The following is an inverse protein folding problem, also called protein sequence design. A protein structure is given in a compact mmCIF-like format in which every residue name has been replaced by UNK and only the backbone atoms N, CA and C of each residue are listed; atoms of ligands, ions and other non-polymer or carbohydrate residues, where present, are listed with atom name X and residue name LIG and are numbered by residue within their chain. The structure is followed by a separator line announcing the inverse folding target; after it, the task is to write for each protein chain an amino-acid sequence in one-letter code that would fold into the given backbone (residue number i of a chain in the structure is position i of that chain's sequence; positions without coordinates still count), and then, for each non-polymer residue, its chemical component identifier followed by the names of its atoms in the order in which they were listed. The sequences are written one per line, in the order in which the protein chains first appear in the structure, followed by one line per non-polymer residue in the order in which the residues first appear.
data_IF_465360339619
#
_entry.id   IF_465360339619
#
_cell.length_a   1.000
_cell.length_b   1.000
_cell.length_c   1.000
_cell.angle_alpha   90.00
_cell.angle_beta   90.00
_cell.angle_gamma   90.00
#
_symmetry.space_group_name_H-M   'P 1'
#
loop_
_entity.id
_entity.type
_entity.pdbx_description
1 polymer ?
#
# COMPACT_ATOMS: atom_id res chain seq x y z
N UNK A 1 -15.39 -9.24 -0.67
CA UNK A 1 -14.16 -10.81 -1.17
C UNK A 1 -13.08 -10.35 -0.95
N UNK A 2 -12.38 -11.61 -0.95
CA UNK A 2 -10.73 -11.31 -1.19
C UNK A 2 -10.62 -12.60 -2.08
N UNK A 3 -9.62 -12.78 -2.40
CA UNK A 3 -8.57 -14.01 -3.65
C UNK A 3 -8.91 -14.73 -2.82
N UNK A 4 -8.66 -15.03 -1.41
CA UNK A 4 -8.57 -16.37 -1.13
C UNK A 4 -9.99 -16.98 -1.29
N UNK A 5 -11.08 -16.30 -0.73
CA UNK A 5 -12.58 -16.59 -0.75
C UNK A 5 -13.12 -17.55 -1.88
N UNK A 6 -12.03 -17.26 -3.14
CA UNK A 6 -12.55 -17.68 -4.04
C UNK A 6 -11.50 -19.08 -4.36
N UNK A 7 -11.18 -19.56 -3.46
CA UNK A 7 -10.43 -20.97 -3.50
C UNK A 7 -9.05 -20.40 -4.54
N UNK A 8 -8.64 -19.45 -4.25
CA UNK A 8 -7.24 -19.14 -5.08
C UNK A 8 -6.08 -18.70 -4.38
N UNK A 9 -4.92 -19.43 -4.18
CA UNK A 9 -3.83 -19.13 -3.47
C UNK A 9 -2.82 -18.73 -4.26
N UNK A 10 -2.51 -17.63 -3.46
CA UNK A 10 -1.66 -17.34 -4.26
C UNK A 10 0.20 -17.05 -4.16
N UNK A 11 1.06 -17.82 -4.22
CA UNK A 11 2.46 -18.41 -4.39
C UNK A 11 2.40 -19.26 -3.49
N UNK A 12 3.89 -19.74 -2.84
CA UNK A 12 4.13 -20.47 -1.91
C UNK A 12 3.59 -20.42 -0.10
N UNK A 13 3.55 -19.57 0.20
CA UNK A 13 3.88 -18.73 1.42
C UNK A 13 2.28 -18.78 2.13
N UNK A 14 1.85 -19.06 3.49
CA UNK A 14 0.66 -19.02 4.09
C UNK A 14 0.66 -17.95 5.02
N UNK A 15 -0.36 -16.89 4.80
CA UNK A 15 -0.73 -15.61 5.47
C UNK A 15 -0.75 -15.76 6.37
N UNK A 16 -0.47 -14.16 7.13
CA UNK A 16 -1.14 -14.53 8.97
C UNK A 16 -2.77 -14.42 8.79
N UNK A 17 -3.24 -14.28 9.98
CA UNK A 17 -4.40 -14.46 10.83
C UNK A 17 -5.52 -13.74 9.87
N UNK A 18 -5.22 -12.58 9.92
CA UNK A 18 -6.04 -11.33 9.17
C UNK A 18 -5.80 -11.43 7.67
N UNK A 19 -4.72 -11.70 7.30
CA UNK A 19 -3.83 -11.52 5.67
C UNK A 19 -4.05 -10.04 5.19
N UNK A 20 -3.16 -9.36 6.25
CA UNK A 20 -3.71 -8.10 6.32
C UNK A 20 -2.16 -7.41 7.11
N UNK A 21 -1.61 -6.29 6.57
CA UNK A 21 -0.33 -5.37 6.96
C UNK A 21 -0.51 -5.43 8.44
N UNK A 22 -1.76 -5.70 9.12
CA UNK A 22 -2.23 -5.55 10.69
C UNK A 22 -1.42 -7.02 11.41
N UNK A 23 -1.26 -7.69 10.72
CA UNK A 23 -0.49 -9.38 10.89
C UNK A 23 0.76 -9.30 11.66
N UNK A 24 1.35 -7.66 10.96
CA UNK A 24 2.75 -7.50 11.62
C UNK A 24 2.54 -6.57 13.05
N UNK A 25 2.95 -7.47 13.58
CA UNK A 25 2.40 -6.86 15.78
C UNK A 25 3.05 -5.37 15.85
N UNK A 26 1.72 -4.40 16.46
CA UNK A 26 1.80 -3.16 16.65
C UNK A 26 1.80 -2.38 15.69
N UNK A 27 1.31 -2.89 14.12
CA UNK A 27 0.97 -2.20 13.02
C UNK A 27 -0.47 -2.33 13.15
N UNK A 28 -0.84 -0.38 12.66
CA UNK A 28 -2.27 0.21 12.43
C UNK A 28 -2.72 0.46 11.21
N UNK A 29 -4.09 0.40 10.70
CA UNK A 29 -4.26 1.18 9.66
C UNK A 29 -5.09 2.21 10.14
N UNK A 30 -5.51 3.37 9.76
CA UNK A 30 -6.89 4.32 9.87
C UNK A 30 -7.05 4.61 8.44
N UNK A 31 -8.10 5.03 8.18
CA UNK A 31 -8.63 5.58 6.90
C UNK A 31 -9.94 6.31 7.57
N UNK A 32 -10.10 7.39 6.40
CA UNK A 32 -10.96 8.33 6.33
C UNK A 32 -11.61 8.76 5.12
N UNK A 33 -12.72 8.60 4.58
CA UNK A 33 -13.24 8.64 3.21
C UNK A 33 -13.67 10.23 3.40
N UNK A 34 -13.31 11.09 2.56
CA UNK A 34 -14.01 12.66 2.12
C UNK A 34 -14.79 12.39 1.19
N UNK A 35 -16.57 12.52 1.21
CA UNK A 35 -17.27 12.72 0.42
C UNK A 35 -17.79 14.08 0.60
N UNK A 36 -17.80 14.83 0.04
CA UNK A 36 -18.20 16.14 0.49
C UNK A 36 -18.19 17.22 -1.04
N UNK A 37 -18.93 17.75 -1.83
CA UNK A 37 -18.83 18.68 -2.58
C UNK A 37 -19.20 18.12 -4.18
N UNK A 38 -19.52 16.98 -4.28
CA UNK A 38 -19.18 15.59 -5.21
C UNK A 38 -17.59 14.99 -5.35
N UNK A 39 -17.14 15.44 -4.23
CA UNK A 39 -15.42 14.74 -3.94
C UNK A 39 -16.13 13.39 -3.85
N UNK A 40 -15.15 12.43 -3.99
CA UNK A 40 -14.96 11.07 -3.48
C UNK A 40 -13.09 10.74 -3.33
N UNK A 41 -12.79 11.10 -2.39
CA UNK A 41 -11.29 11.05 -2.14
C UNK A 41 -11.28 10.80 -0.35
N UNK A 42 -10.10 10.64 0.15
CA UNK A 42 -9.69 9.81 1.35
C UNK A 42 -8.52 9.98 1.89
N UNK A 43 -7.91 10.10 3.07
CA UNK A 43 -6.25 9.56 3.26
C UNK A 43 -6.45 8.42 4.16
N UNK A 44 -5.44 7.77 3.88
CA UNK A 44 -4.69 6.26 4.68
C UNK A 44 -4.07 6.64 5.83
N UNK A 45 -4.01 5.96 6.96
CA UNK A 45 -2.81 6.32 7.54
C UNK A 45 -1.94 4.74 7.99
N UNK A 46 -1.04 4.64 8.08
CA UNK A 46 -0.27 3.41 8.00
C UNK A 46 0.46 3.32 9.75
N UNK A 47 0.12 3.14 11.12
CA UNK A 47 1.17 3.46 12.12
C UNK A 47 2.15 2.16 11.94
N UNK A 48 3.17 2.13 12.52
CA UNK A 48 4.33 1.10 12.60
C UNK A 48 4.66 0.94 13.88
N UNK A 49 4.08 1.57 14.84
CA UNK A 49 4.71 1.23 16.11
C UNK A 49 3.54 0.68 17.62
N UNK A 50 3.33 0.44 18.35
CA UNK A 50 2.68 -0.13 18.96
C UNK A 50 2.52 1.32 20.10
N UNK A 51 1.45 1.13 21.24
CA UNK A 51 0.87 2.41 21.84
C UNK A 51 2.34 2.42 22.85
N UNK A 52 2.50 4.00 23.40
CA UNK A 52 3.87 4.11 24.04
C UNK A 52 5.22 3.94 24.11
N UNK A 53 5.67 2.77 22.48
CA UNK A 53 6.67 2.62 21.52
C UNK A 53 7.30 4.24 21.60
N UNK A 54 8.71 4.21 21.64
CA UNK A 54 9.50 5.09 20.39
C UNK A 54 8.94 5.30 19.58
N UNK A 55 8.54 6.20 18.88
CA UNK A 55 8.58 6.31 17.50
C UNK A 55 9.63 6.43 16.69
N UNK A 56 10.21 5.38 16.70
CA UNK A 56 11.47 5.40 15.28
C UNK A 56 11.63 4.06 14.87
N UNK A 57 11.21 3.91 13.87
CA UNK A 57 11.71 2.64 12.62
C UNK A 57 12.43 2.59 11.55
N UNK A 58 13.17 1.66 11.66
CA UNK A 58 14.16 1.28 10.55
C UNK A 58 13.38 1.27 8.66
N UNK A 59 13.21 2.18 8.12
CA UNK A 59 12.82 2.31 6.83
C UNK A 59 13.92 2.20 5.55
N UNK A 60 13.30 1.71 4.42
CA UNK A 60 14.04 1.71 3.16
C UNK A 60 13.08 1.64 2.07
N UNK A 61 13.12 2.17 0.67
CA UNK A 61 12.45 2.31 -0.11
C UNK A 61 12.42 1.77 -1.69
N UNK A 62 12.11 2.03 -2.63
CA UNK A 62 12.43 1.59 -3.75
C UNK A 62 11.11 2.90 -4.88
N UNK A 63 11.47 3.21 -5.48
CA UNK A 63 10.76 4.10 -6.94
C UNK A 63 10.53 3.71 -8.27
N UNK A 64 9.75 4.36 -8.82
CA UNK A 64 9.85 4.46 -10.01
C UNK A 64 10.25 5.86 -10.59
N UNK A 65 10.02 6.92 -9.89
CA UNK A 65 10.50 8.26 -10.72
C UNK A 65 11.74 9.19 -9.73
N UNK A 66 11.96 8.33 -8.35
CA UNK A 66 12.86 8.98 -7.58
C UNK A 66 12.29 9.36 -6.12
N UNK A 67 11.08 9.23 -6.14
CA UNK A 67 9.84 9.89 -4.81
C UNK A 67 9.72 11.22 -4.98
N UNK A 68 9.41 11.70 -6.01
CA UNK A 68 8.75 13.11 -6.42
C UNK A 68 7.85 13.60 -5.47
N UNK A 69 6.39 12.99 -5.51
CA UNK A 69 5.46 12.72 -5.09
C UNK A 69 5.31 12.51 -3.14
N UNK A 70 6.62 12.61 -2.32
CA UNK A 70 6.98 12.14 -1.40
C UNK A 70 7.18 13.51 -0.29
N UNK A 71 7.21 13.53 1.16
CA UNK A 71 7.59 14.38 1.97
C UNK A 71 8.54 13.16 3.01
N UNK A 72 9.54 13.95 3.98
CA UNK A 72 10.46 12.80 4.65
C UNK A 72 10.85 11.91 3.68
N UNK A 73 11.45 12.22 2.68
CA UNK A 73 12.29 10.88 1.35
C UNK A 73 13.79 11.34 1.89
N UNK A 74 14.35 12.36 2.33
CA UNK A 74 15.69 12.73 2.24
C UNK A 74 16.15 12.48 3.47
N UNK A 75 15.45 12.61 4.86
CA UNK A 75 15.68 12.16 5.70
C UNK A 75 15.57 10.54 6.02
N UNK A 76 14.75 9.62 5.18
CA UNK A 76 14.31 8.44 5.36
C UNK A 76 15.44 7.96 4.17
N UNK A 77 16.65 8.63 3.42
CA UNK A 77 17.48 8.33 2.88
C UNK A 77 18.37 8.29 3.91
N UNK A 78 18.76 9.42 4.29
CA UNK A 78 20.06 9.54 4.50
C UNK A 78 20.43 9.17 6.02
N UNK A 79 18.87 9.15 7.17
CA UNK A 79 18.96 8.20 8.39
C UNK A 79 18.76 6.43 8.12
N UNK A 80 17.64 6.27 7.53
CA UNK A 80 17.07 5.32 6.90
C UNK A 80 16.03 4.99 8.06
N UNK A 81 15.84 6.17 8.85
CA UNK A 81 15.12 5.89 9.97
C UNK A 81 13.92 6.67 9.96
N UNK A 82 12.40 6.59 9.99
CA UNK A 82 11.07 7.26 10.09
C UNK A 82 10.48 7.10 11.40
N UNK A 83 10.34 8.67 12.31
CA UNK A 83 9.62 8.87 13.58
C UNK A 83 8.26 9.05 13.42
N UNK A 84 7.42 9.03 12.14
CA UNK A 84 6.20 9.65 12.00
C UNK A 84 5.23 8.08 11.44
N UNK A 85 3.81 7.89 11.67
CA UNK A 85 2.59 7.16 10.77
C UNK A 85 3.22 7.15 9.15
N UNK A 86 3.32 6.34 8.18
CA UNK A 86 3.00 6.45 7.14
C UNK A 86 1.73 7.32 6.44
N UNK A 87 1.36 8.54 6.01
CA UNK A 87 0.16 9.05 5.28
C UNK A 87 0.57 8.67 3.90
N UNK A 88 -0.83 8.03 3.14
CA UNK A 88 -1.20 7.85 1.69
C UNK A 88 -2.45 8.93 1.55
N UNK A 89 -2.47 9.99 0.37
CA UNK A 89 -3.18 11.02 0.25
C UNK A 89 -3.26 11.47 -1.16
N UNK A 90 -4.13 11.69 -1.20
CA UNK A 90 -3.66 12.61 -2.84
C UNK A 90 -2.61 13.47 -2.99
N UNK A 91 -2.35 13.41 -4.08
CA UNK A 91 -0.93 14.83 -4.59
C UNK A 91 -1.68 15.95 -4.20
N UNK A 92 -2.95 16.25 -4.15
CA UNK A 92 -3.43 17.47 -4.64
C UNK A 92 -3.46 17.98 -2.67
N UNK A 93 -3.33 17.21 -1.99
CA UNK A 93 -3.56 17.32 -0.23
C UNK A 93 -2.17 17.11 0.46
N UNK A 94 -1.18 16.62 -0.22
CA UNK A 94 -0.54 16.24 0.24
C UNK A 94 0.48 17.09 1.41
N UNK A 95 0.14 18.59 0.97
CA UNK A 95 0.71 19.61 2.16
C UNK A 95 -0.11 20.02 2.96
N UNK A 96 -1.75 19.69 3.06
CA UNK A 96 -2.21 20.01 3.83
C UNK A 96 -2.62 19.16 5.44
N UNK A 97 -2.11 17.28 4.88
CA UNK A 97 -1.86 16.46 5.25
C UNK A 97 -0.66 16.80 6.22
N UNK A 98 0.19 17.06 5.50
CA UNK A 98 1.91 17.25 6.23
C UNK A 98 1.32 18.15 7.43
N UNK A 99 0.93 19.43 7.02
CA UNK A 99 0.57 20.71 7.97
C UNK A 99 -0.10 19.76 9.13
N UNK A 100 -1.06 19.28 8.75
CA UNK A 100 -2.26 18.54 9.86
C UNK A 100 -0.91 17.66 10.58
N UNK A 101 -0.53 16.68 10.21
CA UNK A 101 0.64 15.86 10.92
C UNK A 101 1.97 16.86 12.35
N UNK A 102 2.23 18.17 11.60
CA UNK A 102 2.94 19.07 12.66
C UNK A 102 1.83 19.33 13.14
N UNK A 103 0.68 20.18 12.69
CA UNK A 103 0.04 20.17 14.14
C UNK A 103 -0.82 19.19 15.01
N UNK A 104 -0.62 18.14 15.17
CA UNK A 104 -1.05 17.36 15.50
C UNK A 104 0.33 16.71 16.28
N UNK A 105 1.46 17.32 16.57
CA UNK A 105 2.63 16.48 16.86
C UNK A 105 3.19 15.41 16.30
N UNK A 106 2.68 15.16 15.51
CA UNK A 106 3.49 14.06 14.55
C UNK A 106 4.55 14.48 14.06
N UNK A 107 5.75 14.21 14.21
CA UNK A 107 6.89 14.97 13.75
C UNK A 107 7.49 15.90 14.91
N UNK A 108 7.46 15.70 15.99
CA UNK A 108 8.17 16.59 16.67
C UNK A 108 9.42 16.21 17.28
N UNK A 109 9.72 14.83 16.65
CA UNK A 109 11.21 14.51 16.59
C UNK A 109 12.28 15.64 16.34
N UNK A 110 13.15 16.56 16.71
CA UNK A 110 13.82 17.16 16.02
C UNK A 110 14.95 16.58 15.32
N UNK A 111 15.33 15.73 16.07
CA UNK A 111 16.08 14.76 15.02
C UNK A 111 15.59 13.83 13.82
N UNK A 112 14.34 14.10 13.52
CA UNK A 112 13.47 13.05 12.58
C UNK A 112 12.54 13.78 11.91
N UNK A 113 13.25 14.69 10.72
CA UNK A 113 11.73 15.58 10.52
C UNK A 113 12.37 15.84 9.11
N UNK A 114 11.46 15.96 8.13
CA UNK A 114 9.48 15.60 8.03
C UNK A 114 8.84 14.79 8.29
N UNK A 115 7.69 14.49 8.76
CA UNK A 115 6.84 13.73 8.50
C UNK A 115 5.97 13.12 6.89
N UNK A 116 6.13 12.22 7.00
CA UNK A 116 6.07 11.06 5.79
C UNK A 116 4.32 11.00 5.33
N UNK A 117 4.63 11.61 4.37
CA UNK A 117 3.26 11.60 3.63
C UNK A 117 3.83 11.43 1.88
N UNK A 118 2.84 10.25 1.24
CA UNK A 118 2.99 9.41 0.40
C UNK A 118 2.13 10.63 -0.93
N UNK A 119 2.28 10.70 -2.14
CA UNK A 119 1.15 11.15 -2.63
C UNK A 119 0.79 10.22 -3.71
N UNK A 120 -0.68 10.35 -4.18
CA UNK A 120 -1.04 9.34 -4.83
C UNK A 120 -2.11 10.26 -5.99
N UNK A 121 -2.06 10.17 -7.33
CA UNK A 121 -2.89 10.90 -7.99
C UNK A 121 -4.34 10.10 -7.98
N UNK A 122 -4.58 11.35 -7.68
CA UNK A 122 -6.48 10.72 -7.86
C UNK A 122 -7.28 11.61 -8.68
N UNK A 123 -6.17 12.29 -9.54
CA UNK A 123 -7.14 13.25 -10.79
C UNK A 123 -8.06 12.77 -11.27
N UNK A 124 -7.73 11.72 -12.15
CA UNK A 124 -8.56 10.76 -12.74
C UNK A 124 -10.47 11.01 -12.09
N UNK A 125 -10.58 11.08 -11.02
CA UNK A 125 -11.73 10.84 -10.48
C UNK A 125 -11.75 12.14 -9.87
N UNK A 126 -11.01 13.29 -9.39
CA UNK A 126 -11.64 14.52 -8.31
C UNK A 126 -10.29 15.54 -9.17
N UNK A 127 -11.18 16.60 -8.85
CA UNK A 127 -10.25 17.92 -9.39
C UNK A 127 -9.78 18.10 -8.22
N UNK A 128 -8.41 18.14 -8.71
CA UNK A 128 -7.20 19.01 -7.44
C UNK A 128 -7.37 20.37 -7.00
N UNK A 129 -8.27 20.88 -7.72
CA UNK A 129 -8.70 22.20 -6.43
C UNK A 129 -9.92 22.02 -5.62
N UNK A 130 -10.42 21.06 -6.03
CA UNK A 130 -11.50 20.81 -5.09
C UNK A 130 -11.07 19.68 -4.04
N UNK A 131 -10.22 18.63 -4.49
CA UNK A 131 -9.21 17.68 -3.08
C UNK A 131 -8.38 18.52 -2.23
N UNK A 132 -8.15 19.71 -2.78
CA UNK A 132 -7.06 20.61 -2.36
C UNK A 132 -7.88 21.14 -1.35
N UNK A 133 -8.75 21.89 -1.81
CA UNK A 133 -9.95 22.28 -0.63
C UNK A 133 -10.75 21.73 0.50
N UNK A 134 -11.21 20.48 0.23
CA UNK A 134 -11.83 20.07 0.91
C UNK A 134 -11.21 19.12 2.13
N UNK A 135 -9.78 18.03 1.46
CA UNK A 135 -9.04 17.99 2.78
C UNK A 135 -8.52 18.89 3.47
N UNK A 136 -8.92 18.43 4.72
CA UNK A 136 -8.45 19.77 5.84
C UNK A 136 -7.98 18.99 6.64
N UNK A 137 -7.59 19.32 8.14
CA UNK A 137 -6.79 19.42 9.16
C UNK A 137 -7.54 17.88 9.75
N UNK A 138 -8.90 17.92 10.08
CA UNK A 138 -9.97 17.18 10.96
C UNK A 138 -9.93 15.95 10.50
N UNK A 139 -9.72 15.68 9.02
CA UNK A 139 -9.81 14.40 8.35
C UNK A 139 -8.42 13.55 8.50
N UNK A 140 -7.40 13.47 9.54
CA UNK A 140 -6.14 13.39 9.77
C UNK A 140 -6.49 12.82 11.24
N UNK A 141 -7.39 14.26 11.80
CA UNK A 141 -7.56 13.73 13.14
C UNK A 141 -8.46 11.85 13.49
N UNK A 142 -9.26 12.40 12.26
CA UNK A 142 -10.07 10.76 11.93
C UNK A 142 -9.65 9.97 12.00
N UNK A 143 -8.65 9.58 10.77
CA UNK A 143 -7.85 8.95 10.56
C UNK A 143 -6.99 8.32 11.72
N UNK A 144 -6.10 8.90 12.59
CA UNK A 144 -5.42 8.93 13.20
C UNK A 144 -6.03 8.12 14.62
N UNK A 145 -7.56 8.64 14.68
CA UNK A 145 -8.32 8.05 15.96
C UNK A 145 -9.11 6.73 15.61
N UNK A 146 -9.26 6.32 13.72
CA UNK A 146 -9.88 5.34 13.21
C UNK A 146 -8.68 4.46 13.77
N UNK A 147 -7.10 4.72 12.92
CA UNK A 147 -6.15 3.57 13.71
C UNK A 147 -6.07 3.45 14.96
N UNK A 148 -6.89 3.83 16.25
CA UNK A 148 -6.85 3.69 17.50
C UNK A 148 -8.07 2.26 17.80
N UNK A 149 -8.32 2.34 16.84
CA UNK A 149 -9.77 1.21 16.94
C UNK A 149 -9.78 0.08 16.41
N UNK A 150 -10.37 -1.11 17.03
CA UNK A 150 -10.42 -2.57 17.08
C UNK A 150 -11.42 -2.87 15.60
N UNK A 151 -11.63 -2.37 14.69
CA UNK A 151 -11.81 -2.09 13.30
C UNK A 151 -10.96 -2.79 12.23
N UNK A 152 -11.56 -3.35 11.57
CA UNK A 152 -10.57 -4.37 10.44
C UNK A 152 -9.49 -3.22 9.74
N UNK A 153 -8.68 -3.77 8.66
CA UNK A 153 -7.63 -2.91 8.42
C UNK A 153 -8.57 -2.04 7.01
N UNK A 154 -9.39 -2.50 6.52
CA UNK A 154 -10.18 -1.63 5.66
C UNK A 154 -9.62 -1.94 3.99
N UNK A 155 -10.70 -2.52 3.28
CA UNK A 155 -9.92 -2.51 1.44
C UNK A 155 -11.08 -2.08 0.68
N UNK A 156 -10.49 -1.58 -0.70
CA UNK A 156 -11.99 -1.44 -1.49
C UNK A 156 -11.51 0.23 -1.66
N UNK A 157 -12.63 0.47 -1.66
CA UNK A 157 -13.23 2.00 -1.79
C UNK A 157 -13.39 2.71 -0.44
N UNK A 158 -12.23 3.01 -0.08
CA UNK A 158 -11.79 3.22 1.32
C UNK A 158 -10.37 4.53 1.45
N UNK A 159 -10.34 5.42 2.75
CA UNK A 159 -9.79 6.02 2.54
C UNK A 159 -8.84 6.63 1.31
N UNK A 160 -7.27 6.70 0.71
CA UNK A 160 -6.82 7.13 -0.40
C UNK A 160 -7.80 6.59 -1.46
N UNK A 161 -8.17 5.31 -1.35
CA UNK A 161 -8.98 4.17 -2.08
C UNK A 161 -9.85 4.44 -2.91
N UNK A 162 -10.62 5.29 -2.29
CA UNK A 162 -11.97 6.33 -2.63
C UNK A 162 -11.49 6.94 -3.93
N UNK A 163 -10.54 7.31 -4.19
CA UNK A 163 -10.58 8.13 -5.61
C UNK A 163 -9.72 7.52 -6.69
N UNK A 164 -9.64 6.31 -6.29
CA UNK A 164 -8.75 5.08 -7.14
C UNK A 164 -9.41 4.50 -8.06
N UNK A 165 -8.22 4.18 -9.47
CA UNK A 165 -8.78 3.68 -10.37
C UNK A 165 -7.86 2.21 -11.09
N UNK A 166 -7.98 0.93 -11.10
CA UNK A 166 -6.45 0.58 -11.46
C UNK A 166 -7.57 -0.75 -12.43
N UNK A 167 -6.71 -1.41 -13.82
CA UNK A 167 -7.36 -2.14 -14.94
C UNK A 167 -8.69 -1.46 -15.44
N UNK A 168 -9.10 -0.14 -15.07
CA UNK A 168 -10.40 0.08 -16.32
C UNK A 168 -11.72 0.20 -14.99
N UNK A 169 -11.13 -0.37 -13.94
CA UNK A 169 -12.51 -0.49 -12.65
C UNK A 169 -11.78 0.31 -12.07
N UNK A 170 -12.63 0.19 -10.42
CA UNK A 170 -12.22 0.25 -9.55
C UNK A 170 -11.13 -0.11 -8.77
N UNK A 171 -10.18 0.75 -8.11
CA UNK A 171 -8.73 0.26 -7.77
C UNK A 171 -8.79 0.12 -6.50
N UNK A 172 -8.77 0.73 -5.28
CA UNK A 172 -9.15 0.73 -3.84
C UNK A 172 -7.80 0.60 -3.09
N UNK A 173 -7.61 0.50 -1.92
CA UNK A 173 -6.94 0.06 -1.38
C UNK A 173 -6.96 -1.39 -0.75
N UNK A 174 -5.99 -2.37 -1.14
CA UNK A 174 -5.72 -3.43 -0.89
C UNK A 174 -4.46 -3.50 0.65
N UNK A 175 -4.76 -5.06 0.84
CA UNK A 175 -4.11 -5.62 2.36
C UNK A 175 -3.58 -7.07 2.25
N UNK A 176 -2.40 -7.77 2.37
CA UNK A 176 -2.24 -9.43 2.69
C UNK A 176 -1.12 -9.41 3.46
N UNK A 177 -0.37 -10.39 3.88
CA UNK A 177 0.21 -10.74 4.39
C UNK A 177 1.00 -11.96 4.12
N UNK A 178 2.48 -12.25 4.40
CA UNK A 178 2.79 -13.61 4.34
C UNK A 178 3.91 -13.98 5.69
N UNK A 179 4.00 -15.07 6.21
CA UNK A 179 4.62 -15.80 6.89
C UNK A 179 6.25 -16.09 6.30
N UNK A 180 7.27 -15.44 6.90
CA UNK A 180 8.36 -15.78 6.46
C UNK A 180 9.18 -16.81 7.37
N UNK A 181 9.32 -17.76 6.39
CA UNK A 181 9.32 -19.01 7.66
C UNK A 181 11.22 -18.71 7.35
N UNK A 182 11.43 -18.63 8.46
CA UNK A 182 13.38 -18.63 8.89
C UNK A 182 13.78 -19.55 9.28
N UNK A 183 14.89 -20.20 8.15
CA UNK A 183 15.47 -21.78 8.41
C UNK A 183 16.94 -21.44 9.17
N UNK A 184 16.51 -20.39 10.19
CA UNK A 184 17.41 -20.21 11.11
C UNK A 184 17.58 -20.79 12.30
N UNK A 185 18.32 -20.82 12.98
CA UNK A 185 18.27 -22.62 13.90
C UNK A 185 18.19 -21.77 15.46
N UNK A 186 18.28 -20.31 15.47
CA UNK A 186 18.03 -19.64 16.34
C UNK A 186 16.47 -19.04 16.57
N UNK A 187 15.51 -18.90 15.85
CA UNK A 187 14.27 -18.58 15.47
C UNK A 187 13.24 -19.62 15.03
N UNK A 188 12.83 -20.47 15.67
CA UNK A 188 11.29 -20.71 15.93
C UNK A 188 10.19 -20.39 15.17
N UNK A 189 10.45 -19.24 15.64
CA UNK A 189 9.14 -18.66 14.56
C UNK A 189 9.43 -17.71 13.33
N UNK A 190 8.52 -17.80 12.35
CA UNK A 190 8.78 -17.47 11.51
C UNK A 190 8.35 -15.78 11.47
N UNK A 191 8.72 -14.87 10.61
CA UNK A 191 8.75 -13.49 10.92
C UNK A 191 7.38 -13.13 9.79
N UNK A 192 6.70 -11.95 9.74
CA UNK A 192 6.05 -11.57 9.60
C UNK A 192 5.56 -10.40 8.44
N UNK A 193 5.92 -10.77 6.83
CA UNK A 193 5.45 -9.42 6.42
C UNK A 193 4.48 -8.83 5.54
N UNK A 194 3.72 -8.04 6.01
CA UNK A 194 2.46 -7.35 6.15
C UNK A 194 2.51 -6.23 4.35
N UNK A 195 1.96 -5.72 3.75
CA UNK A 195 1.74 -5.16 2.57
C UNK A 195 0.39 -4.36 2.92
N UNK A 196 0.26 -2.94 2.38
CA UNK A 196 -1.00 -1.93 2.06
C UNK A 196 -0.95 -1.18 0.90
N UNK A 197 -1.26 -1.52 -0.29
CA UNK A 197 -1.33 -0.88 -1.39
C UNK A 197 -2.38 -0.06 -2.25
N UNK A 198 -2.54 1.54 -2.47
CA UNK A 198 -2.64 2.02 -3.04
C UNK A 198 -3.03 1.59 -4.46
N UNK A 199 -4.00 1.19 -5.51
CA UNK A 199 -4.49 0.78 -6.37
C UNK A 199 -4.69 2.00 -7.63
N UNK A 200 -3.97 2.06 -8.38
CA UNK A 200 -4.09 3.49 -8.82
C UNK A 200 -3.47 3.27 -10.63
N UNK A 201 -3.62 2.61 -11.60
CA UNK A 201 -2.78 2.40 -12.85
C UNK A 201 -3.26 0.68 -12.92
N UNK A 202 -2.36 0.38 -13.86
CA UNK A 202 -2.19 -1.13 -14.78
C UNK A 202 -3.23 -1.21 -15.69
N UNK A 203 -3.34 -1.69 -17.29
CA UNK A 203 -4.28 -1.68 -17.83
C UNK A 203 -5.10 -2.70 -17.84
N UNK A 204 -6.19 -2.80 -18.36
CA UNK A 204 -6.86 -3.98 -18.32
C UNK A 204 -6.57 -5.14 -18.92
N UNK A 205 -5.67 -5.30 -19.27
CA UNK A 205 -5.48 -6.40 -20.33
C UNK A 205 -3.87 -7.32 -19.77
N UNK A 206 -3.67 -6.72 -18.66
CA UNK A 206 -2.19 -6.29 -18.20
C UNK A 206 -2.40 -7.20 -16.98
N UNK A 207 -3.58 -7.38 -15.98
CA UNK A 207 -4.31 -7.82 -14.92
C UNK A 207 -3.70 -9.62 -14.98
N UNK A 208 -2.86 -10.32 -14.20
CA UNK A 208 -2.52 -11.69 -14.09
C UNK A 208 -2.75 -11.99 -12.51
N UNK A 209 -3.06 -13.11 -12.63
CA UNK A 209 -3.41 -13.89 -10.96
C UNK A 209 -2.82 -15.18 -11.06
N UNK A 210 -1.50 -14.90 -10.10
CA UNK A 210 -0.61 -16.22 -9.92
C UNK A 210 -0.07 -16.62 -11.25
N UNK A 211 0.36 -15.69 -12.70
CA UNK A 211 0.83 -15.71 -13.81
C UNK A 211 -0.09 -16.67 -14.61
N UNK A 212 -1.26 -16.49 -14.26
CA UNK A 212 -2.67 -16.46 -15.24
C UNK A 212 -2.83 -15.21 -15.54
N UNK A 213 -2.76 -14.95 -17.18
CA UNK A 213 -3.45 -13.52 -17.20
C UNK A 213 -5.12 -13.15 -17.52
N UNK A 214 -5.54 -13.20 -16.41
CA UNK A 214 -6.89 -12.63 -16.62
C UNK A 214 -7.28 -11.67 -17.06
N UNK A 215 -6.44 -10.55 -17.35
CA UNK A 215 -6.73 -9.39 -18.18
C UNK A 215 -7.44 -9.67 -19.72
N UNK A 216 -6.70 -10.58 -20.51
CA UNK A 216 -7.05 -11.04 -21.71
C UNK A 216 -8.41 -11.39 -21.71
N UNK A 217 -9.47 -11.90 -20.69
CA UNK A 217 -10.89 -12.20 -21.22
C UNK A 217 -11.24 -11.26 -20.15
N UNK A 218 -10.89 -10.10 -19.96
CA UNK A 218 -12.23 -8.88 -19.08
C UNK A 218 -12.46 -8.48 -20.34
N UNK A 219 -13.51 -7.92 -20.16
CA UNK A 219 -14.45 -7.31 -21.08
C UNK A 219 -14.24 -5.46 -20.49
N UNK A 220 -13.40 -5.26 -20.62
CA UNK A 220 -12.57 -3.57 -19.93
C UNK A 220 -11.67 -3.14 -21.06
N UNK A 221 -12.61 -1.58 -21.55
CA UNK A 221 -12.17 -1.29 -22.34
C UNK A 221 -10.14 -0.24 -21.72
N UNK A 222 -9.44 -0.60 -23.31
CA UNK A 222 -8.25 0.28 -22.73
C UNK A 222 -8.46 1.89 -21.81
N UNK A 223 -7.52 1.45 -20.97
CA UNK A 223 -7.10 2.64 -20.38
C UNK A 223 -7.13 4.22 -20.87
N UNK A 224 -7.82 5.41 -20.76
CA UNK A 224 -7.12 6.69 -21.75
C UNK A 224 -5.70 7.11 -21.38
N UNK A 225 -4.96 7.62 -21.73
CA UNK A 225 -3.31 8.00 -21.73
C UNK A 225 -3.41 9.14 -21.25
N UNK A 226 -4.35 9.82 -20.60
CA UNK A 226 -4.29 10.99 -19.74
C UNK A 226 -4.83 10.87 -18.67
N UNK A 227 -5.24 9.63 -18.03
CA UNK A 227 -5.34 8.98 -16.85
C UNK A 227 -4.36 8.68 -16.02
N UNK A 228 -4.46 9.20 -14.49
CA UNK A 228 -2.96 8.78 -13.69
C UNK A 228 -2.54 7.58 -14.02
N UNK A 229 -1.53 7.21 -13.50
CA UNK A 229 -1.09 5.87 -13.18
C UNK A 229 0.20 5.92 -12.47
N UNK A 230 -0.46 6.38 -10.76
CA UNK A 230 0.32 6.49 -9.65
C UNK A 230 -0.08 5.73 -8.59
N UNK A 231 0.93 4.73 -8.06
CA UNK A 231 0.88 3.66 -6.99
C UNK A 231 1.48 4.15 -5.93
N UNK A 232 1.33 3.57 -4.79
CA UNK A 232 1.96 3.39 -3.72
C UNK A 232 1.63 2.20 -3.01
N UNK A 233 2.61 1.25 -2.15
CA UNK A 233 3.18 0.62 -1.09
C UNK A 233 3.49 0.53 0.11
N UNK A 234 2.90 0.48 1.30
CA UNK A 234 3.56 0.00 2.43
C UNK A 234 4.14 -1.12 2.84
N UNK A 235 5.25 -1.59 3.37
CA UNK A 235 5.08 -2.68 3.37
C UNK A 235 5.50 -2.90 4.91
N UNK A 236 5.45 -3.67 5.54
CA UNK A 236 6.01 -3.49 7.01
C UNK A 236 6.62 -5.36 7.60
N UNK A 237 7.38 -5.19 8.47
CA UNK A 237 7.77 -6.47 9.01
C UNK A 237 8.18 -6.81 9.95
N UNK A 238 7.99 -7.85 11.00
CA UNK A 238 8.70 -7.90 12.53
C UNK A 238 10.16 -8.45 11.79
N UNK A 239 10.71 -8.64 10.97
CA UNK A 239 11.89 -9.30 10.66
C UNK A 239 13.22 -7.94 11.21
N UNK A 240 14.13 -8.00 11.77
CA UNK A 240 15.21 -7.05 12.38
C UNK A 240 16.02 -7.33 10.91
N UNK A 241 15.57 -5.52 10.25
CA UNK A 241 16.90 -5.64 9.05
C UNK A 241 16.60 -4.20 9.32
N UNK A 242 18.11 -4.13 8.62
CA UNK A 242 18.43 -2.46 8.50
C UNK A 242 17.63 -2.33 7.36
N UNK A 243 18.35 -0.65 7.35
CA UNK A 243 18.15 0.13 6.18
C UNK A 243 18.28 -0.24 4.49
N UNK A 244 19.60 -0.73 4.67
CA UNK A 244 19.60 -1.59 3.09
C UNK A 244 19.14 -2.60 2.92
N UNK A 245 18.74 -3.30 3.47
CA UNK A 245 18.06 -4.49 3.66
C UNK A 245 16.69 -3.95 3.30
N UNK A 246 16.33 -2.98 3.63
CA UNK A 246 14.64 -2.57 3.64
C UNK A 246 14.65 -2.17 1.99
N UNK A 247 15.79 -1.66 1.44
CA UNK A 247 15.31 -1.35 -0.13
C UNK A 247 15.32 -3.03 -0.79
N UNK A 248 15.84 -3.29 -0.44
CA UNK A 248 16.07 -4.75 -1.04
C UNK A 248 14.56 -5.07 -0.96
N UNK A 249 14.02 -5.29 0.04
CA UNK A 249 12.68 -5.64 0.41
C UNK A 249 11.83 -4.94 -0.05
N UNK A 250 12.06 -3.76 -0.37
CA UNK A 250 10.85 -2.52 -1.31
C UNK A 250 10.96 -3.45 -2.69
N UNK A 251 12.21 -3.03 -3.27
CA UNK A 251 12.45 -3.65 -4.63
C UNK A 251 11.57 -5.04 -4.77
N UNK A 252 11.95 -5.98 -3.79
CA UNK A 252 10.96 -7.38 -4.09
C UNK A 252 9.29 -7.31 -4.26
N UNK A 253 8.95 -5.95 -3.48
CA UNK A 253 7.66 -6.25 -3.53
C UNK A 253 6.85 -5.31 -4.84
N UNK A 254 7.91 -4.35 -5.47
CA UNK A 254 7.90 -4.02 -6.37
C UNK A 254 7.61 -5.03 -7.22
N UNK A 255 8.27 -6.50 -7.37
CA UNK A 255 8.42 -7.52 -8.32
C UNK A 255 6.92 -7.84 -8.37
N UNK A 256 6.55 -8.15 -7.00
CA UNK A 256 4.86 -8.53 -6.22
C UNK A 256 3.75 -7.51 -7.73
N UNK A 257 3.53 -6.56 -7.04
CA UNK A 257 3.14 -5.44 -7.84
C UNK A 257 3.46 -5.53 -9.56
N UNK A 258 4.50 -5.66 -9.97
CA UNK A 258 4.79 -6.03 -11.32
C UNK A 258 3.90 -7.22 -12.18
N UNK A 259 4.15 -8.31 -10.89
CA UNK A 259 3.66 -9.72 -11.58
C UNK A 259 2.09 -9.57 -11.67
N UNK A 260 1.22 -8.70 -11.15
CA UNK A 260 -0.51 -8.64 -11.08
C UNK A 260 -0.65 -7.48 -12.18
N UNK A 261 0.43 -7.15 -12.93
CA UNK A 261 0.28 -5.90 -13.87
C UNK A 261 -0.03 -4.46 -13.82
N UNK A 262 0.10 -4.53 -12.77
CA UNK A 262 0.13 -3.07 -11.89
C UNK A 262 1.06 -1.80 -12.46
N UNK A 263 2.24 -2.29 -13.28
CA UNK A 263 3.39 -0.69 -13.89
C UNK A 263 2.50 -1.41 -15.25
N UNK A 264 2.36 -0.28 -16.16
CA UNK A 264 2.13 -0.15 -17.32
C UNK A 264 2.69 0.84 -18.14
N UNK A 265 3.05 0.47 -19.35
CA UNK A 265 4.19 2.13 -20.16
C UNK A 265 3.48 3.17 -20.39
N UNK A 266 2.39 3.94 -19.29
CA UNK A 266 2.02 4.76 -18.88
C UNK A 266 2.58 5.42 -17.44
N UNK A 267 3.16 4.49 -16.92
CA UNK A 267 3.22 4.13 -15.32
C UNK A 267 4.37 5.16 -14.92
N UNK A 268 4.48 6.29 -14.62
CA UNK A 268 5.64 7.54 -13.90
C UNK A 268 5.76 7.91 -12.87
N UNK A 269 4.99 7.48 -11.93
CA UNK A 269 5.01 7.50 -10.39
C UNK A 269 4.55 5.92 -10.17
N UNK A 270 5.39 5.74 -8.78
CA UNK A 270 5.45 4.73 -7.77
C UNK A 270 5.95 4.82 -6.62
N UNK A 271 6.17 4.22 -5.81
CA UNK A 271 6.78 4.14 -4.43
C UNK A 271 6.38 2.92 -3.60
N UNK A 272 7.18 2.52 -3.01
CA UNK A 272 6.90 0.97 -2.25
C UNK A 272 8.08 1.89 -1.40
N UNK A 273 7.16 1.96 0.11
CA UNK A 273 8.14 2.05 1.69
C UNK A 273 8.04 1.13 2.04
N UNK A 274 9.17 0.24 2.81
CA UNK A 274 9.28 -0.67 3.22
C UNK A 274 10.06 -0.51 5.07
N UNK A 275 9.41 -1.07 5.61
CA UNK A 275 9.34 -0.71 7.42
C UNK A 275 9.94 -1.74 7.84
N UNK A 276 10.71 -1.93 9.39
CA UNK A 276 11.06 -2.86 10.37
C UNK A 276 10.31 -2.37 11.67
N UNK A 277 9.81 -3.17 12.31
CA UNK A 277 9.69 -2.80 13.93
C UNK A 277 10.65 -3.55 14.90
N UNK A 278 11.47 -3.94 14.45
CA UNK A 278 11.97 -4.51 15.37
C UNK A 278 13.53 -4.26 14.78
N UNK A 279 14.19 -3.73 13.91
CA UNK A 279 15.50 -3.83 13.80
C UNK A 279 16.06 -2.72 14.59
N UNK A 280 15.42 -1.59 15.09
CA UNK A 280 15.77 -0.28 16.19
C UNK A 280 15.28 -0.95 17.45
N UNK A 281 16.39 -1.80 18.77
CA UNK A 281 15.80 -2.07 19.64
C UNK A 281 16.26 -0.83 20.43
N UNK A 282 14.80 -0.01 21.19
CA UNK A 282 14.99 1.53 21.76
C UNK A 282 14.22 1.36 22.83
N UNK A 283 13.80 -0.34 23.05
CA UNK A 283 12.71 -0.37 24.12
C UNK A 283 13.41 0.02 25.91
N UNK A 284 14.85 -0.46 25.75
CA UNK A 284 15.62 -0.12 27.24
C UNK A 284 16.40 0.81 27.26
N UNK A 285 16.70 1.96 26.14
CA UNK A 285 17.86 3.01 25.82
C UNK A 285 17.53 3.91 27.07
N UNK A 286 18.77 4.71 27.95
CA UNK A 286 18.83 5.78 27.84
C UNK A 286 18.03 7.32 26.91
N UNK A 287 17.48 8.45 27.10
CA UNK A 287 17.02 9.33 26.70
C UNK A 287 17.45 9.66 25.09
N UNK A 288 19.18 9.71 25.48
CA UNK A 288 20.04 10.04 24.29
C UNK A 288 21.17 9.20 24.53
N UNK A 289 21.18 7.90 23.87
CA UNK A 289 22.49 7.27 24.19
C UNK A 289 23.70 7.58 22.82
N UNK A 290 25.04 7.39 23.24
CA UNK A 290 25.65 7.54 22.29
C UNK A 290 25.61 6.22 20.93
N UNK A 291 25.47 5.42 21.19
CA UNK A 291 25.55 4.42 20.38
C UNK A 291 24.25 3.30 20.67
N UNK A 292 23.91 2.71 19.77
CA UNK A 292 22.18 1.83 19.84
C UNK A 292 22.83 0.45 19.16
N UNK A 293 22.28 -0.77 19.67
CA UNK A 293 22.07 -1.71 19.62
C UNK A 293 21.29 -2.14 18.22
N UNK A 294 22.04 -2.92 17.26
CA UNK A 294 20.95 -3.03 16.21
C UNK A 294 21.43 -4.48 15.94
N UNK A 295 19.89 -5.43 15.55
CA UNK A 295 19.85 -6.30 15.02
C UNK A 295 19.48 -6.36 13.73
N UNK A 296 19.90 -7.68 12.81
CA UNK A 296 20.01 -7.60 11.35
C UNK A 296 19.53 -9.55 11.28
N UNK A 297 19.05 -9.63 10.08
CA UNK A 297 18.57 -10.94 9.30
C UNK A 297 20.08 -11.54 8.64
N UNK A 298 20.72 -12.36 8.96
CA UNK A 298 21.88 -12.64 8.08
C UNK A 298 21.09 -13.09 6.81
N UNK A 299 22.50 -13.05 6.35
CA UNK A 299 21.76 -13.22 4.30
C UNK A 299 21.18 -14.05 4.02
N UNK A 300 21.23 -15.07 4.90
CA UNK A 300 20.90 -16.23 3.72
C UNK A 300 19.25 -16.73 4.67
N UNK A 301 18.58 -15.71 5.54
CA UNK A 301 17.18 -15.42 5.90
C UNK A 301 16.39 -14.69 5.19
N UNK A 302 17.18 -13.70 4.32
CA UNK A 302 17.11 -12.58 3.85
C UNK A 302 15.52 -13.43 2.35
N UNK A 303 15.99 -14.03 1.67
CA UNK A 303 15.33 -15.19 0.36
C UNK A 303 13.90 -14.96 0.92
N UNK A 304 13.33 -15.63 1.89
CA UNK A 304 12.23 -16.22 2.36
C UNK A 304 11.58 -14.72 2.80
N UNK A 305 11.67 -13.91 3.28
CA UNK A 305 11.36 -12.33 3.40
C UNK A 305 11.12 -11.50 2.30
N UNK A 306 11.75 -11.26 1.02
CA UNK A 306 11.90 -11.39 -0.38
C UNK A 306 10.71 -12.07 -1.33
N UNK A 307 10.14 -13.12 -0.72
CA UNK A 307 9.60 -13.71 -1.75
C UNK A 307 8.01 -13.48 -1.02
N UNK A 308 8.26 -13.31 0.24
CA UNK A 308 7.05 -12.68 1.25
C UNK A 308 6.36 -11.53 0.95
N UNK A 309 6.94 -10.28 0.61
CA UNK A 309 6.91 -8.85 0.32
C UNK A 309 6.41 -8.52 -1.20
N UNK A 310 6.71 -9.70 -2.57
CA UNK A 310 6.11 -9.93 -3.39
C UNK A 310 5.01 -10.44 -3.40
N UNK A 311 4.77 -11.73 -2.76
CA UNK A 311 3.80 -12.07 -2.70
C UNK A 311 2.61 -11.58 -1.94
N UNK A 312 2.67 -11.12 -0.87
CA UNK A 312 1.95 -9.70 -0.11
C UNK A 312 1.48 -9.00 -1.40
N UNK A 313 2.33 -8.45 -1.70
CA UNK A 313 1.90 -7.10 -2.70
C UNK A 313 1.41 -7.58 -3.72
N UNK A 314 1.43 -8.75 -4.45
CA UNK A 314 0.85 -9.21 -5.46
C UNK A 314 -0.66 -9.48 -4.80
N UNK A 315 -0.66 -10.04 -3.90
CA UNK A 315 -2.15 -10.41 -3.07
C UNK A 315 -3.00 -9.17 -2.93
N UNK A 316 -2.18 -8.39 -2.27
CA UNK A 316 -2.80 -6.84 -1.95
C UNK A 316 -4.03 -6.56 -2.86
N UNK A 317 -2.79 -5.99 -4.10
CA UNK A 317 -3.69 -5.63 -5.03
C UNK A 317 -5.12 -6.55 -5.75
N UNK A 318 -4.69 -7.61 -5.84
CA UNK A 318 -5.74 -8.12 -6.33
C UNK A 318 -7.29 -8.08 -4.98
N UNK A 319 -6.65 -8.12 -3.88
CA UNK A 319 -7.94 -7.80 -2.61
C UNK A 319 -8.23 -6.38 -2.98
N UNK A 320 -7.90 -5.53 -2.92
CA UNK A 320 -8.06 -4.08 -3.15
C UNK A 320 -9.05 -4.04 -4.40
N UNK A 321 -8.75 -4.51 -5.74
CA UNK A 321 -9.70 -4.70 -6.33
C UNK A 321 -10.89 -5.39 -6.16
N UNK A 322 -10.76 -6.27 -5.78
CA UNK A 322 -11.90 -6.74 -5.38
C UNK A 322 -12.91 -7.03 -3.88
N UNK A 323 -12.86 -5.84 -3.37
CA UNK A 323 -13.01 -5.31 -2.04
C UNK A 323 -13.74 -3.95 -2.48
N UNK A 324 -13.43 -3.52 -3.81
CA UNK A 324 -13.71 -1.89 -4.33
C UNK A 324 -15.16 -1.72 -4.96
N UNK A 325 -15.88 -1.53 -4.30
CA UNK A 325 -17.39 -0.72 -4.50
C UNK A 325 -17.39 0.34 -5.21
N UNK A 326 -18.52 0.33 -6.35
CA UNK A 326 -18.95 1.14 -7.35
C UNK A 326 -19.28 2.37 -5.99
N UNK A 327 -18.82 3.65 -6.83
CA UNK A 327 -19.14 4.98 -6.09
C UNK A 327 -20.66 5.41 -7.30
N UNK A 328 -21.34 6.08 -6.43
CA UNK A 328 -22.39 7.00 -7.30
C UNK A 328 -21.92 7.59 -8.04
N UNK A 329 -22.45 7.77 -9.61
CA UNK A 329 -22.34 8.78 -10.55
C UNK A 329 -22.30 9.80 -10.20
N UNK A 330 -21.71 10.91 -9.52
CA UNK A 330 -22.08 12.10 -9.11
C UNK A 330 -21.97 13.12 -10.88
N UNK A 331 -21.12 12.89 -11.88
CA UNK A 331 -20.76 13.62 -12.96
C UNK A 331 -19.64 14.92 -12.42
N UNK A 332 -17.68 13.75 -12.46
CA UNK A 332 -16.97 14.77 -12.29
C UNK A 332 -16.66 15.60 -13.35
N UNK A 333 -16.52 17.14 -12.75
CA UNK A 333 -16.50 18.27 -13.88
C UNK A 333 -14.79 17.91 -13.71
N UNK A 334 -13.88 17.59 -14.47
CA UNK A 334 -12.51 17.85 -15.23
C UNK A 334 -12.42 19.39 -15.73
N UNK A 335 -11.19 20.27 -15.06
CA UNK A 335 -10.62 21.18 -15.66
C UNK A 335 -10.29 21.55 -16.64
N UNK A 336 -11.29 22.24 -17.37
CA UNK A 336 -10.65 22.68 -18.82
C UNK A 336 -11.86 22.09 -19.82
N UNK A 337 -12.96 21.05 -19.60
CA UNK A 337 -13.86 20.42 -20.48
C UNK A 337 -15.43 21.17 -20.36
N UNK A 338 -15.56 21.85 -21.37
CA UNK A 338 -17.19 22.26 -20.94
C UNK A 338 -18.15 20.46 -21.03
N UNK A 339 -17.63 19.76 -20.67
CA UNK A 339 -18.79 18.70 -20.96
C UNK A 339 -18.55 17.72 -19.47
N UNK A 340 -19.41 17.54 -18.93
CA UNK A 340 -19.38 16.43 -17.78
C UNK A 340 -18.33 14.87 -18.34
N UNK A 341 -17.69 14.63 -17.81
CA UNK A 341 -16.83 12.89 -18.35
C UNK A 341 -17.53 12.18 -17.59
N UNK A 342 -18.13 11.31 -18.35
CA UNK A 342 -18.77 10.33 -17.64
C UNK A 342 -17.22 9.01 -16.95
N UNK A 343 -17.30 9.10 -15.71
CA UNK A 343 -15.95 8.71 -15.53
C UNK A 343 -16.54 6.92 -15.29
N UNK A 344 -16.73 6.33 -16.44
CA UNK A 344 -17.46 5.09 -16.64
C UNK A 344 -16.68 3.94 -15.83
N UNK A 345 -15.07 3.84 -15.47
CA UNK A 345 -14.69 2.72 -14.81
C UNK A 345 -14.75 3.45 -13.13
N UNK A 346 -14.83 4.43 -12.24
CA UNK A 346 -15.09 4.19 -11.43
C UNK A 346 -16.53 3.52 -10.85
N UNK A 347 -17.63 3.44 -11.48
CA UNK A 347 -18.80 2.68 -11.21
C UNK A 347 -18.78 1.19 -11.67
N UNK A 348 -17.51 0.78 -11.73
CA UNK A 348 -17.39 -0.30 -12.29
C UNK A 348 -16.65 -1.46 -11.49
N UNK A 349 -17.02 -2.32 -10.63
CA UNK A 349 -16.21 -3.42 -9.93
C UNK A 349 -15.72 -4.32 -10.62
N UNK A 350 -14.29 -4.93 -10.40
CA UNK A 350 -13.77 -6.54 -11.35
C UNK A 350 -14.47 -7.22 -11.57
N UNK A 351 -14.85 -7.68 -12.77
CA UNK A 351 -15.78 -8.75 -13.24
C UNK A 351 -15.07 -9.77 -12.77
N UNK A 352 -16.17 -10.83 -11.84
CA UNK A 352 -15.92 -11.94 -11.00
C UNK A 352 -15.78 -12.66 -12.36
N UNK A 353 -17.08 -12.81 -13.39
CA UNK A 353 -16.88 -14.01 -14.80
C UNK A 353 -16.40 -15.27 -14.07
N UNK A 354 -15.79 -16.06 -15.60
CA UNK A 354 -15.51 -17.55 -15.26
C UNK A 354 -14.16 -17.58 -14.80
N UNK A 355 -12.67 -15.95 -14.89
CA UNK A 355 -11.22 -16.23 -14.29
C UNK A 355 -11.26 -16.80 -13.68
N UNK A 356 -11.90 -17.17 -12.36
CA UNK A 356 -11.67 -18.19 -10.85
C UNK A 356 -11.35 -19.22 -10.96
N UNK A 357 -12.40 -19.65 -11.89
CA UNK A 357 -12.47 -21.29 -12.36
C UNK A 357 -11.35 -21.53 -13.05
N UNK A 358 -10.93 -20.71 -14.13
CA UNK A 358 -9.60 -21.05 -15.16
C UNK A 358 -8.82 -20.98 -14.70
N UNK A 359 -8.35 -19.97 -13.46
CA UNK A 359 -7.27 -19.77 -12.19
C UNK A 359 -6.85 -20.98 -11.59
N UNK A 360 -8.12 -21.36 -11.01
CA UNK A 360 -7.90 -22.69 -10.21
C UNK A 360 -7.16 -23.99 -11.34
N UNK A 361 -8.46 -24.02 -12.21
CA UNK A 361 -7.66 -25.07 -13.62
C UNK A 361 -6.34 -25.06 -13.81
N UNK A 362 -5.34 -24.06 -13.96
CA UNK A 362 -4.12 -23.46 -13.87
C UNK A 362 -3.22 -24.01 -12.99
N UNK A 363 -3.98 -23.53 -11.73
CA UNK A 363 -3.24 -23.88 -10.73
C UNK A 363 -2.92 -25.16 -10.33
N UNK A 364 -3.96 -26.43 -10.26
CA UNK A 364 -4.41 -27.67 -10.43
C UNK A 364 -3.42 -28.61 -11.14
N UNK A 365 -3.14 -27.88 -12.83
CA UNK A 365 -2.51 -28.09 -13.79
C UNK A 365 -1.13 -28.16 -12.99
N UNK A 366 -0.68 -26.78 -12.77
CA UNK A 366 1.04 -26.50 -12.18
C UNK A 366 1.68 -27.12 -11.29
N UNK A 367 0.77 -27.76 -10.36
CA UNK A 367 0.87 -28.72 -9.05
C UNK A 367 0.69 -30.28 -9.83
N UNK A 368 0.27 -30.73 -10.74
CA UNK A 368 0.28 -31.71 -11.30
C UNK A 368 1.58 -32.18 -12.34
N UNK A 369 2.17 -31.36 -12.77
CA UNK A 369 3.55 -31.20 -13.65
C UNK A 369 4.77 -31.14 -12.20
N UNK A 370 4.46 -30.50 -11.60
CA UNK A 370 5.46 -29.74 -10.54
C UNK A 370 6.13 -31.17 -9.47
N UNK A 371 4.98 -32.35 -9.24
CA UNK A 371 5.38 -33.02 -8.56
C UNK A 371 5.89 -34.42 -9.59
#
# INVERSE_FOLDING_TARGET
MRLRDLDITLGSLSPGSANAISDVPGVRVGHVDVVEGGLSTGITLVVPYGDGARRRVFAGRWSVDGGDGMTGLGVTEDFGVIATPVMLAPVAAVGRVYDGLIAHGQGMDPELWPPVVVGVDDSGANPPELVHRLVREEHLYIALTAAGGATGTGEGSTGIGLGLSGFGVRGGVGTASRRAESNLPAHDSAYTVGALVAVNGGEPGNLSVDGFPVGASLDVEPLRADLPRSLAAVVVTDAPLIPRQLDHLASRAAVGLARVGLFDASTRDGIVLALSTTGLNDTALPESPATRPVSLVGEGGLPPLYAAAAQACEEAVLNGLLQAVPLPDRGAVAFGSAAPRQSGHLSRTLPIGGWPQEVRRFQSARRRRGG
#
